data_IF_929252722467
#
_entry.id   IF_929252722467
#
_cell.length_a   1.000
_cell.length_b   1.000
_cell.length_c   1.000
_cell.angle_alpha   90.00
_cell.angle_beta   90.00
_cell.angle_gamma   90.00
#
_symmetry.space_group_name_H-M   'P 1'
#
loop_
_entity.id
_entity.type
_entity.pdbx_description
1 polymer ?
#
# COMPACT_ATOMS: atom_id res chain seq x y z
N UNK A 1 21.95 -3.18 -9.49
CA UNK A 1 20.87 -3.93 -10.21
C UNK A 1 19.99 -4.21 -8.99
N UNK A 2 18.44 -3.53 -9.13
CA UNK A 2 17.82 -3.86 -8.20
C UNK A 2 16.97 -5.07 -8.83
N UNK A 3 16.92 -6.44 -8.13
CA UNK A 3 16.37 -7.47 -8.41
C UNK A 3 15.06 -7.58 -8.40
N UNK A 4 14.79 -8.31 -9.38
CA UNK A 4 13.08 -7.96 -9.73
C UNK A 4 12.27 -8.27 -8.46
N UNK A 5 12.11 -7.67 -7.80
CA UNK A 5 11.21 -7.64 -6.38
C UNK A 5 10.32 -9.24 -6.55
N UNK A 6 10.86 -10.02 -6.25
CA UNK A 6 9.45 -11.03 -6.40
C UNK A 6 9.07 -10.98 -5.26
N UNK A 7 8.09 -10.55 -5.75
CA UNK A 7 6.06 -11.09 -4.54
C UNK A 7 6.08 -12.18 -4.03
N UNK A 8 7.06 -12.89 -2.85
CA UNK A 8 6.23 -13.76 -2.42
C UNK A 8 5.11 -13.75 -1.77
N UNK A 9 4.51 -14.96 -1.33
CA UNK A 9 3.18 -14.88 -0.68
C UNK A 9 3.04 -13.92 0.78
N UNK A 10 4.11 -14.01 1.73
CA UNK A 10 4.44 -13.42 2.39
C UNK A 10 3.97 -11.75 2.44
N UNK A 11 4.99 -11.18 1.35
CA UNK A 11 4.89 -9.72 0.89
C UNK A 11 3.48 -9.79 0.26
N UNK A 12 2.99 -10.79 -0.67
CA UNK A 12 1.27 -10.27 -1.15
C UNK A 12 0.38 -10.13 -0.11
N UNK A 13 0.55 -11.00 1.04
CA UNK A 13 -0.16 -11.17 2.67
C UNK A 13 -0.10 -9.70 2.87
N UNK A 14 0.98 -9.30 3.53
CA UNK A 14 1.57 -7.86 3.96
C UNK A 14 0.57 -6.70 3.05
N UNK A 15 0.95 -6.96 1.62
CA UNK A 15 0.10 -5.99 1.31
C UNK A 15 -1.48 -5.68 0.93
N UNK A 16 -2.03 -6.61 1.25
CA UNK A 16 -3.19 -7.17 1.29
C UNK A 16 -3.96 -6.70 2.72
N UNK A 17 -3.45 -6.82 3.46
CA UNK A 17 -3.21 -6.46 4.85
C UNK A 17 -3.74 -5.27 5.26
N UNK A 18 -2.22 -4.06 4.53
CA UNK A 18 -2.29 -2.59 4.75
C UNK A 18 -3.42 -2.32 4.09
N UNK A 19 -4.24 -3.09 2.81
CA UNK A 19 -4.85 -2.03 1.42
C UNK A 19 -5.84 -2.50 2.26
N UNK A 20 -6.40 -3.59 2.96
CA UNK A 20 -7.44 -4.05 3.89
C UNK A 20 -7.87 -2.24 4.36
N UNK A 21 -6.57 -2.42 5.66
CA UNK A 21 -6.54 -1.90 6.81
C UNK A 21 -7.06 -0.62 6.67
N UNK A 22 -5.81 0.34 5.20
CA UNK A 22 -6.28 1.63 4.86
C UNK A 22 -7.91 1.90 4.53
N UNK A 23 -8.16 1.13 3.55
CA UNK A 23 -9.28 0.91 3.04
C UNK A 23 -10.67 0.89 4.18
N UNK A 24 -10.44 0.60 5.01
CA UNK A 24 -11.40 -0.08 6.57
C UNK A 24 -11.58 1.59 7.21
N UNK A 25 -9.85 2.15 7.63
CA UNK A 25 -9.49 3.08 8.43
C UNK A 25 -10.41 4.06 7.49
N UNK A 26 -10.33 4.35 6.47
CA UNK A 26 -10.37 5.52 6.18
C UNK A 26 -12.16 5.33 4.84
N UNK A 27 -12.77 4.14 5.41
CA UNK A 27 -14.41 4.16 4.88
C UNK A 27 -14.13 4.57 3.32
N UNK A 28 -12.99 4.11 2.56
CA UNK A 28 -13.00 4.11 1.20
C UNK A 28 -13.92 2.81 0.45
N UNK A 29 -14.64 3.70 -0.40
CA UNK A 29 -15.86 3.03 -0.90
C UNK A 29 -15.42 2.18 -2.06
N UNK A 30 -16.11 1.06 -2.47
CA UNK A 30 -15.21 -0.04 -3.65
C UNK A 30 -15.56 0.95 -4.85
N UNK A 31 -14.17 1.10 -5.50
CA UNK A 31 -14.57 1.74 -7.09
C UNK A 31 -12.60 2.28 -6.81
N UNK A 32 -12.79 3.25 -8.01
CA UNK A 32 -11.28 4.05 -8.00
C UNK A 32 -10.09 4.30 -7.64
N UNK A 33 -11.52 4.97 -6.29
CA UNK A 33 -10.23 5.05 -4.88
C UNK A 33 -9.82 4.25 -4.37
N UNK A 34 -10.35 3.03 -4.28
CA UNK A 34 -9.51 1.64 -4.02
C UNK A 34 -8.80 1.57 -5.00
N UNK A 35 -8.62 1.03 -6.07
CA UNK A 35 -7.50 1.38 -6.97
C UNK A 35 -6.34 2.49 -7.25
N UNK A 36 -6.73 3.51 -6.62
CA UNK A 36 -5.55 4.18 -6.42
C UNK A 36 -4.91 4.03 -5.25
N UNK A 37 -5.58 3.61 -3.97
CA UNK A 37 -4.95 2.88 -3.05
C UNK A 37 -4.03 1.34 -3.28
N UNK A 38 -3.88 0.59 -3.72
CA UNK A 38 -3.88 -0.45 -4.49
C UNK A 38 -2.26 -0.06 -4.92
N UNK A 39 -2.91 1.13 -5.85
CA UNK A 39 -1.82 1.14 -7.07
C UNK A 39 -0.73 2.36 -5.76
N UNK A 40 -0.79 2.90 -4.98
CA UNK A 40 -0.13 3.42 -4.10
C UNK A 40 0.88 2.68 -3.10
N UNK A 41 -0.29 1.55 -2.86
CA UNK A 41 0.48 0.49 -1.88
C UNK A 41 2.07 -0.30 -2.77
N UNK A 42 1.60 -0.63 -4.05
CA UNK A 42 2.66 -1.03 -5.13
C UNK A 42 3.82 -0.18 -5.11
N UNK A 43 3.49 1.27 -5.85
CA UNK A 43 5.13 2.09 -5.69
C UNK A 43 5.40 2.26 -4.46
N UNK A 44 4.66 2.20 -3.52
CA UNK A 44 5.74 2.23 -2.10
C UNK A 44 6.66 0.77 -2.00
N UNK A 45 5.97 -0.21 -2.76
CA UNK A 45 6.77 -1.31 -2.46
C UNK A 45 8.23 -1.66 -3.22
N UNK A 46 7.46 -1.81 -4.64
CA UNK A 46 8.67 -1.46 -5.42
C UNK A 46 9.67 -0.06 -5.46
N UNK A 47 9.69 1.35 -4.83
CA UNK A 47 10.51 1.97 -4.13
C UNK A 47 11.30 1.36 -3.22
N UNK A 48 11.11 0.65 -2.65
CA UNK A 48 11.49 -0.35 -1.23
C UNK A 48 11.43 -0.02 -0.08
N UNK A 49 10.18 0.57 -0.27
CA UNK A 49 9.14 0.44 1.30
C UNK A 49 8.56 -0.67 1.32
N UNK A 50 9.02 -2.08 2.01
CA UNK A 50 8.93 -3.09 2.24
C UNK A 50 8.34 -3.45 3.66
N UNK A 51 8.32 -2.50 4.99
CA UNK A 51 7.77 -2.57 5.90
C UNK A 51 6.50 -1.93 6.09
N UNK A 52 5.46 -2.81 7.39
CA UNK A 52 4.17 -2.37 6.90
C UNK A 52 3.96 -1.30 7.89
N UNK A 53 4.99 -0.49 8.56
CA UNK A 53 4.58 0.66 9.37
C UNK A 53 5.16 1.73 8.65
N UNK A 54 6.41 1.24 7.80
CA UNK A 54 6.50 2.59 6.96
C UNK A 54 5.69 2.92 6.02
N UNK A 55 5.53 1.76 5.07
CA UNK A 55 4.01 1.84 4.08
C UNK A 55 2.76 2.47 4.96
N UNK A 56 2.13 1.94 6.14
CA UNK A 56 1.11 2.88 6.50
C UNK A 56 1.65 4.24 6.70
N UNK A 57 2.74 4.49 7.18
CA UNK A 57 2.67 5.50 6.95
C UNK A 57 2.93 6.67 5.93
N UNK A 58 3.74 6.22 4.98
CA UNK A 58 3.91 6.85 3.86
C UNK A 58 2.68 7.04 3.25
N UNK A 59 1.45 6.20 3.06
CA UNK A 59 -0.39 6.46 3.10
C UNK A 59 -0.72 7.37 3.62
N UNK A 60 -0.58 7.35 4.84
CA UNK A 60 -1.04 8.36 5.65
C UNK A 60 -0.56 10.17 5.26
N UNK A 61 0.95 10.08 4.77
CA UNK A 61 0.98 11.37 4.42
C UNK A 61 0.87 11.57 3.25
N UNK A 62 0.74 10.65 2.09
CA UNK A 62 -0.16 10.64 1.06
C UNK A 62 -1.21 11.17 0.98
N UNK A 63 -1.59 11.68 1.66
CA UNK A 63 -3.00 12.30 1.96
C UNK A 63 -3.37 13.63 1.57
N UNK A 64 -3.36 14.70 0.84
CA UNK A 64 -3.54 16.08 1.18
C UNK A 64 -4.44 16.15 2.29
N UNK A 65 -4.04 17.05 3.34
CA UNK A 65 -4.70 17.24 4.52
C UNK A 65 -5.38 18.35 3.70
N UNK A 66 -7.37 18.23 3.65
CA UNK A 66 -7.88 19.00 3.35
C UNK A 66 -8.38 19.70 4.40
#
# INVERSE_FOLDING_TARGET
MASPTYLGSDDLDMLTRIFADHCQAFRIPAGPEQDDVARRIMLLFISGIDDADDMKAALAASRPVH
#
